data_IF_313625539472
#
_entry.id   IF_313625539472
#
_cell.length_a   1.000
_cell.length_b   1.000
_cell.length_c   1.000
_cell.angle_alpha   90.00
_cell.angle_beta   90.00
_cell.angle_gamma   90.00
#
_symmetry.space_group_name_H-M   'P 1'
#
loop_
_entity.id
_entity.type
_entity.pdbx_description
1 polymer ?
#
# COMPACT_ATOMS: atom_id res chain seq x y z
N UNK A 1 -54.38 -18.34 -33.45
CA UNK A 1 -53.06 -17.67 -34.19
C UNK A 1 -52.98 -16.32 -33.41
N UNK A 2 -52.26 -16.88 -31.81
CA UNK A 2 -51.16 -16.87 -31.03
C UNK A 2 -50.49 -15.71 -31.06
N UNK A 3 -50.55 -15.34 -29.52
CA UNK A 3 -49.66 -13.86 -29.44
C UNK A 3 -49.33 -14.34 -27.28
N UNK A 4 -48.98 -15.38 -26.66
CA UNK A 4 -48.66 -15.09 -25.39
C UNK A 4 -47.31 -15.95 -25.47
N UNK A 5 -46.21 -14.91 -25.05
CA UNK A 5 -45.10 -15.05 -24.23
C UNK A 5 -44.43 -14.05 -23.95
N UNK A 6 -44.44 -14.18 -22.51
CA UNK A 6 -43.52 -13.13 -21.39
C UNK A 6 -42.25 -13.39 -21.81
N UNK A 7 -41.11 -12.10 -21.79
CA UNK A 7 -40.17 -12.03 -21.69
C UNK A 7 -39.09 -11.76 -20.57
N UNK A 8 -39.65 -11.70 -19.07
CA UNK A 8 -39.56 -11.14 -18.10
C UNK A 8 -37.90 -11.81 -18.12
N UNK A 9 -36.91 -11.21 -18.38
CA UNK A 9 -35.52 -12.14 -18.52
C UNK A 9 -34.59 -11.44 -17.32
N UNK A 10 -35.24 -11.21 -16.25
CA UNK A 10 -34.06 -11.09 -15.16
C UNK A 10 -32.89 -12.11 -15.12
N UNK A 11 -31.76 -10.60 -16.01
CA UNK A 11 -30.40 -10.71 -15.51
C UNK A 11 -30.10 -10.70 -14.38
N UNK A 12 -29.56 -11.94 -13.97
CA UNK A 12 -28.87 -12.17 -12.83
C UNK A 12 -27.22 -12.07 -13.30
N UNK A 13 -26.84 -11.31 -13.43
CA UNK A 13 -25.63 -11.57 -13.64
C UNK A 13 -24.29 -10.37 -12.90
N UNK A 14 -23.81 -11.76 -12.01
CA UNK A 14 -22.70 -11.56 -11.18
C UNK A 14 -22.49 -10.70 -10.10
N UNK A 15 -22.06 -11.00 -9.08
CA UNK A 15 -21.25 -9.89 -8.59
C UNK A 15 -19.68 -9.71 -8.73
N UNK A 16 -19.64 -8.81 -9.81
CA UNK A 16 -18.09 -7.92 -10.07
C UNK A 16 -17.59 -8.16 -8.70
N UNK A 17 -16.03 -9.05 -8.89
CA UNK A 17 -15.10 -8.98 -8.47
C UNK A 17 -14.52 -7.25 -8.34
N UNK A 18 -14.79 -6.84 -6.86
CA UNK A 18 -14.41 -5.41 -6.98
C UNK A 18 -12.82 -5.49 -7.23
N UNK A 19 -12.55 -3.95 -8.16
CA UNK A 19 -11.34 -4.43 -8.33
C UNK A 19 -10.57 -4.29 -6.97
N UNK A 20 -9.03 -4.52 -7.10
CA UNK A 20 -8.50 -5.26 -6.35
C UNK A 20 -7.57 -3.80 -6.37
N UNK A 21 -7.86 -2.47 -5.27
CA UNK A 21 -7.74 -1.20 -5.61
C UNK A 21 -5.86 -1.59 -5.03
N UNK A 22 -5.27 -1.61 -6.41
CA UNK A 22 -3.68 -1.83 -6.36
C UNK A 22 -2.80 -1.12 -5.20
N UNK A 23 -3.51 -0.41 -4.15
CA UNK A 23 -3.27 0.51 -2.98
C UNK A 23 -3.27 -0.37 -1.69
N UNK A 24 -3.89 -1.72 -1.68
CA UNK A 24 -4.05 -2.31 -0.52
C UNK A 24 -3.01 -3.27 -0.52
N UNK A 25 -2.42 -3.86 -1.34
CA UNK A 25 -1.45 -4.47 -1.14
C UNK A 25 -0.13 -3.84 -0.96
N UNK A 26 0.03 -2.47 -1.47
CA UNK A 26 1.22 -1.82 -1.56
C UNK A 26 1.12 -0.93 0.21
N UNK A 27 -0.05 -1.25 0.29
CA UNK A 27 -0.22 -0.38 1.77
C UNK A 27 0.43 -1.10 3.03
N UNK A 28 -0.24 -2.95 2.27
CA UNK A 28 0.11 -3.77 3.96
C UNK A 28 1.85 -4.30 3.39
N UNK A 29 2.10 -4.47 2.58
CA UNK A 29 3.72 -4.04 2.09
C UNK A 29 4.34 -3.14 3.07
N UNK A 30 4.26 -2.14 2.69
CA UNK A 30 4.57 -0.47 3.50
C UNK A 30 5.02 -0.75 5.00
N UNK A 31 3.81 -1.27 5.39
CA UNK A 31 3.56 -1.54 7.33
C UNK A 31 4.04 -2.35 7.15
N UNK A 32 4.59 -3.23 6.84
CA UNK A 32 5.58 -4.51 7.26
C UNK A 32 7.18 -4.09 7.27
N UNK A 33 7.34 -3.30 5.80
CA UNK A 33 8.78 -2.68 5.79
C UNK A 33 9.04 -1.30 6.93
N UNK A 34 7.82 -0.73 6.75
CA UNK A 34 8.20 0.14 8.36
C UNK A 34 8.57 -0.41 9.35
N UNK A 35 7.90 -1.87 9.90
CA UNK A 35 7.83 -2.52 10.56
C UNK A 35 9.34 -2.75 11.05
N UNK A 36 9.66 -3.34 9.76
CA UNK A 36 11.02 -4.41 9.49
C UNK A 36 12.23 -2.92 10.00
N UNK A 37 12.10 -2.02 9.03
CA UNK A 37 12.78 -0.68 9.24
C UNK A 37 13.21 -0.01 10.55
N UNK A 38 11.89 -0.44 11.48
CA UNK A 38 12.32 0.21 12.97
C UNK A 38 12.80 -1.17 13.33
N UNK A 39 12.58 -2.14 13.32
CA UNK A 39 13.54 -3.06 14.12
C UNK A 39 14.61 -3.42 13.68
N UNK A 40 15.22 -2.96 12.82
CA UNK A 40 16.49 -2.63 12.06
C UNK A 40 17.29 -1.55 13.28
N UNK A 41 16.55 -0.42 12.74
CA UNK A 41 17.02 0.90 13.47
C UNK A 41 17.20 0.31 15.27
N UNK A 42 16.45 0.03 15.84
CA UNK A 42 16.05 -1.01 17.26
C UNK A 42 17.61 -1.51 17.60
N UNK A 43 17.49 -2.61 16.70
CA UNK A 43 19.37 -3.28 16.84
C UNK A 43 20.55 -2.68 16.56
N UNK A 44 20.39 -1.34 16.65
CA UNK A 44 21.82 -0.27 16.39
C UNK A 44 22.51 -0.05 15.02
N UNK A 45 21.43 -0.56 13.96
CA UNK A 45 21.48 -0.39 12.44
C UNK A 45 20.95 0.71 11.60
N UNK A 46 20.70 2.14 12.58
CA UNK A 46 19.92 3.10 12.34
C UNK A 46 20.50 3.68 10.89
N UNK A 47 21.62 3.81 10.75
CA UNK A 47 21.77 4.27 9.23
C UNK A 47 21.64 3.25 7.97
N UNK A 48 21.62 2.12 8.47
CA UNK A 48 20.87 0.69 7.15
C UNK A 48 19.72 1.53 6.81
N UNK A 49 18.97 1.89 8.09
CA UNK A 49 17.30 1.99 8.14
C UNK A 49 17.03 3.60 7.27
N UNK A 50 17.83 4.34 7.71
CA UNK A 50 17.66 4.93 6.92
C UNK A 50 18.03 5.61 5.99
N UNK A 51 19.00 4.89 5.26
CA UNK A 51 19.03 4.74 3.55
C UNK A 51 17.75 3.43 2.86
N UNK A 52 17.23 2.91 3.46
CA UNK A 52 16.18 1.90 2.98
C UNK A 52 15.18 2.96 2.73
N UNK A 53 14.71 3.28 3.83
CA UNK A 53 13.58 4.48 4.30
C UNK A 53 14.25 5.37 3.52
N UNK A 54 15.10 6.07 2.39
CA UNK A 54 15.13 7.34 1.64
C UNK A 54 14.88 6.04 0.18
N UNK A 55 14.90 5.13 -0.06
CA UNK A 55 14.78 4.54 -1.52
C UNK A 55 13.46 4.08 -1.71
N UNK A 56 12.62 3.94 -0.31
CA UNK A 56 11.28 3.72 -0.48
C UNK A 56 10.36 5.03 -0.53
N UNK A 57 10.75 5.75 -0.45
CA UNK A 57 10.48 7.84 -0.66
C UNK A 57 10.12 7.78 -1.68
N UNK A 58 11.97 7.44 -2.44
CA UNK A 58 12.22 7.94 -3.72
C UNK A 58 11.23 6.84 -5.04
N UNK A 59 10.49 5.67 -4.46
CA UNK A 59 10.18 4.65 -5.48
C UNK A 59 8.43 5.21 -5.27
N UNK A 60 8.06 5.90 -4.19
CA UNK A 60 6.96 5.94 -3.57
C UNK A 60 6.12 7.33 -4.48
N UNK A 61 7.08 8.42 -4.39
CA UNK A 61 6.66 9.83 -3.84
C UNK A 61 5.76 10.07 -5.10
N UNK A 62 6.02 9.48 -6.40
CA UNK A 62 5.09 9.91 -7.52
C UNK A 62 3.42 8.93 -7.42
N UNK A 63 4.32 7.92 -7.38
CA UNK A 63 3.32 7.02 -7.38
C UNK A 63 1.52 6.51 -6.20
N UNK A 64 2.49 6.89 -5.47
CA UNK A 64 2.00 6.19 -3.77
C UNK A 64 1.85 7.34 -2.89
N UNK A 65 1.62 8.62 -2.98
CA UNK A 65 1.18 9.95 -1.69
C UNK A 65 1.06 9.02 -0.59
N UNK A 66 0.22 8.28 -0.25
CA UNK A 66 -0.04 7.83 0.78
C UNK A 66 0.96 7.10 2.11
N UNK A 67 1.41 6.35 0.77
CA UNK A 67 2.52 5.47 1.44
C UNK A 67 3.87 6.19 1.43
N UNK A 68 3.84 6.81 0.79
CA UNK A 68 4.99 7.57 0.83
C UNK A 68 5.22 8.73 2.04
N UNK A 69 4.32 8.87 2.82
CA UNK A 69 4.26 10.23 3.89
C UNK A 69 4.71 8.95 5.16
N UNK A 70 4.25 7.41 4.98
CA UNK A 70 5.10 6.63 6.20
C UNK A 70 6.53 6.51 6.05
N UNK A 71 6.93 6.50 5.54
CA UNK A 71 8.56 6.52 4.60
C UNK A 71 8.95 8.36 5.45
N UNK A 72 8.35 9.05 5.12
CA UNK A 72 9.70 10.24 5.15
C UNK A 72 8.78 10.72 7.01
N UNK A 73 7.80 9.88 7.52
CA UNK A 73 7.65 10.51 9.04
C UNK A 73 8.87 9.22 9.53
N UNK A 74 9.10 8.23 8.98
CA UNK A 74 9.82 7.26 9.18
C UNK A 74 11.20 7.81 9.15
N UNK A 75 11.62 8.46 8.45
CA UNK A 75 12.81 9.31 7.80
C UNK A 75 13.52 10.27 8.97
N UNK A 76 12.54 10.93 9.06
CA UNK A 76 12.88 11.84 9.92
C UNK A 76 12.92 11.55 11.42
N UNK A 77 11.89 10.43 12.12
CA UNK A 77 12.22 9.85 13.08
C UNK A 77 13.76 9.47 13.53
N UNK A 78 14.51 8.56 12.54
CA UNK A 78 15.58 7.60 12.32
C UNK A 78 16.70 9.10 12.14
N UNK A 79 16.42 9.84 11.30
CA UNK A 79 17.89 11.28 11.39
C UNK A 79 18.20 12.00 12.89
N UNK A 80 16.82 11.84 13.60
CA UNK A 80 17.25 12.36 14.79
C UNK A 80 17.46 10.79 15.94
N UNK A 81 17.81 10.05 15.35
CA UNK A 81 18.34 9.04 16.52
C UNK A 81 20.08 8.67 15.68
N UNK A 82 19.96 9.30 14.32
CA UNK A 82 21.73 9.03 13.97
C UNK A 82 22.80 9.57 14.81
N UNK A 83 23.80 9.02 15.58
CA UNK A 83 24.57 10.07 16.33
C UNK A 83 25.35 10.65 15.68
#
# INVERSE_FOLDING_TARGET
>A
MSGDVGSDRIEASEPGVAPFSGDHPVSVLTDLLVTSLEALARAGQADAACRQAGKACAALRASNPAQWRKFNALLHRLSRQAP
#
